data_IF_289160614811
#
_entry.id   IF_289160614811
#
_cell.length_a   1.000
_cell.length_b   1.000
_cell.length_c   1.000
_cell.angle_alpha   90.00
_cell.angle_beta   90.00
_cell.angle_gamma   90.00
#
_symmetry.space_group_name_H-M   'P 1'
#
loop_
_entity.id
_entity.type
_entity.pdbx_description
1 polymer ?
#
# COMPACT_ATOMS: atom_id res chain seq x y z
N UNK A 1 9.30 -35.88 8.57
CA UNK A 1 9.46 -34.29 8.55
C UNK A 1 8.64 -33.34 7.04
N UNK A 2 7.68 -32.68 7.87
CA UNK A 2 6.97 -31.78 7.13
C UNK A 2 8.09 -30.56 7.15
N UNK A 3 8.31 -30.57 5.61
CA UNK A 3 8.94 -29.64 5.13
C UNK A 3 7.99 -28.18 5.42
N UNK A 4 8.22 -27.55 6.18
CA UNK A 4 7.17 -26.04 6.39
C UNK A 4 8.62 -25.31 5.30
N UNK A 5 8.27 -25.47 4.05
CA UNK A 5 8.38 -24.80 3.35
C UNK A 5 7.87 -23.50 2.96
N UNK A 6 7.85 -22.82 3.58
CA UNK A 6 7.58 -21.28 3.39
C UNK A 6 6.88 -21.42 1.84
N UNK A 7 5.77 -20.61 1.38
CA UNK A 7 5.45 -20.42 0.22
C UNK A 7 6.06 -18.74 -0.24
N UNK A 8 7.45 -18.89 -0.16
CA UNK A 8 7.82 -17.69 -0.60
C UNK A 8 7.64 -17.00 -1.91
N UNK A 9 7.16 -18.00 -2.67
CA UNK A 9 6.58 -17.29 -4.66
C UNK A 9 5.37 -16.82 -4.31
N UNK A 10 4.72 -17.40 -3.44
CA UNK A 10 3.33 -16.79 -3.31
C UNK A 10 3.21 -15.37 -2.42
N UNK A 11 4.34 -15.68 -1.38
CA UNK A 11 4.61 -14.06 -0.42
C UNK A 11 4.99 -13.06 -1.34
N UNK A 12 5.85 -13.04 -2.24
CA UNK A 12 6.55 -12.53 -3.00
C UNK A 12 5.40 -11.63 -3.81
N UNK A 13 4.90 -12.52 -4.86
CA UNK A 13 3.41 -12.34 -5.25
C UNK A 13 2.30 -11.44 -4.95
N UNK A 14 2.00 -11.80 -3.31
CA UNK A 14 1.35 -11.05 -2.50
C UNK A 14 2.03 -9.38 -2.35
N UNK A 15 3.29 -9.63 -2.31
CA UNK A 15 3.63 -8.27 -1.75
C UNK A 15 3.91 -6.85 -3.52
N UNK A 16 3.73 -7.38 -4.34
CA UNK A 16 3.77 -7.29 -5.68
C UNK A 16 2.49 -6.95 -5.95
N UNK A 17 1.71 -7.56 -5.69
CA UNK A 17 0.22 -6.79 -5.62
C UNK A 17 -0.02 -5.52 -4.93
N UNK A 18 0.11 -6.01 -3.59
CA UNK A 18 0.45 -4.76 -2.54
C UNK A 18 0.33 -3.43 -3.61
N UNK A 19 2.14 -3.75 -3.58
CA UNK A 19 2.61 -2.69 -3.89
C UNK A 19 1.88 -2.04 -5.31
N UNK A 20 2.06 -2.96 -6.22
CA UNK A 20 0.64 -2.31 -7.52
C UNK A 20 -0.21 -1.49 -6.78
N UNK A 21 -1.09 -2.16 -6.11
CA UNK A 21 -2.07 -1.80 -5.74
C UNK A 21 -2.14 -0.08 -5.18
N UNK A 22 -0.94 -0.18 -4.17
CA UNK A 22 -0.73 1.58 -3.67
C UNK A 22 -0.43 2.14 -5.04
N UNK A 23 0.76 1.93 -5.78
CA UNK A 23 0.93 3.08 -6.91
C UNK A 23 -0.32 3.57 -7.33
N UNK A 24 -1.23 2.17 -7.59
CA UNK A 24 -3.26 2.97 -8.06
C UNK A 24 -3.37 3.73 -7.57
N UNK A 25 -3.52 3.31 -6.35
CA UNK A 25 -4.42 4.27 -5.05
C UNK A 25 -3.55 5.66 -5.18
N UNK A 26 -2.59 5.69 -5.39
CA UNK A 26 -1.55 7.27 -5.51
C UNK A 26 -1.81 7.42 -6.80
N UNK A 27 -1.97 7.02 -7.75
CA UNK A 27 -2.48 7.54 -9.16
C UNK A 27 -3.65 7.90 -9.25
N UNK A 28 -4.56 7.57 -8.46
CA UNK A 28 -6.31 7.50 -8.25
C UNK A 28 -6.17 9.26 -7.18
N UNK A 29 -5.45 9.15 -6.19
CA UNK A 29 -5.70 10.03 -5.57
C UNK A 29 -4.78 11.69 -6.17
N UNK A 30 -3.94 11.67 -6.47
CA UNK A 30 -3.09 12.68 -7.36
C UNK A 30 -4.18 12.95 -8.54
N UNK A 31 -5.38 12.12 -9.10
CA UNK A 31 -5.65 12.88 -10.68
C UNK A 31 -7.32 13.22 -9.39
N UNK A 32 -7.68 12.56 -8.18
CA UNK A 32 -8.39 13.47 -7.41
C UNK A 32 -8.05 14.89 -7.13
N UNK A 33 -7.06 14.72 -6.48
CA UNK A 33 -6.82 16.42 -6.23
C UNK A 33 -6.68 17.32 -6.96
N UNK A 34 -5.93 17.01 -7.97
CA UNK A 34 -5.91 18.03 -9.44
C UNK A 34 -7.23 18.16 -9.79
N UNK A 35 -7.87 17.35 -10.17
CA UNK A 35 -9.28 17.60 -10.54
C UNK A 35 -10.35 18.56 -9.16
N UNK A 36 -10.08 18.15 -7.68
CA UNK A 36 -10.77 18.77 -6.86
C UNK A 36 -9.89 20.09 -6.43
N UNK A 37 -9.04 20.91 -7.33
CA UNK A 37 -8.43 22.09 -7.54
C UNK A 37 -8.71 22.61 -8.05
N UNK A 38 -9.03 22.19 -9.52
CA UNK A 38 -9.72 22.79 -10.60
C UNK A 38 -11.25 23.35 -9.89
N UNK A 39 -11.71 22.33 -8.88
CA UNK A 39 -13.36 22.89 -8.58
C UNK A 39 -13.37 23.71 -7.64
N UNK A 40 -12.42 24.12 -6.17
CA UNK A 40 -11.78 24.95 -5.53
C UNK A 40 -11.32 26.32 -6.30
N UNK A 41 -10.48 26.25 -7.38
CA UNK A 41 -10.59 27.51 -8.12
C UNK A 41 -11.47 28.29 -9.00
N UNK A 42 -12.55 27.74 -8.91
CA UNK A 42 -13.99 28.55 -9.21
C UNK A 42 -14.74 27.76 -10.17
N UNK A 43 -14.09 26.71 -10.32
CA UNK A 43 -15.06 25.65 -11.12
C UNK A 43 -16.04 25.02 -10.85
N UNK A 44 -16.61 25.32 -9.65
CA UNK A 44 -17.85 24.81 -9.08
C UNK A 44 -17.65 25.74 -7.70
N UNK A 45 -18.83 26.72 -7.88
CA UNK A 45 -19.05 27.86 -6.79
C UNK A 45 -20.54 27.52 -6.04
N UNK A 46 -20.67 27.31 -4.63
CA UNK A 46 -22.01 27.80 -4.06
C UNK A 46 -21.93 26.36 -2.55
N UNK A 47 -23.01 26.83 -2.09
CA UNK A 47 -23.30 25.66 -0.86
C UNK A 47 -22.92 24.21 -1.44
N UNK A 48 -23.55 23.53 -2.51
CA UNK A 48 -22.86 22.21 -2.59
C UNK A 48 -21.69 21.64 -2.76
N UNK A 49 -20.80 22.92 -3.43
CA UNK A 49 -19.72 22.40 -3.30
C UNK A 49 -18.61 22.56 -2.28
N UNK A 50 -19.48 23.80 -1.26
CA UNK A 50 -19.21 23.89 0.18
C UNK A 50 -18.94 22.54 0.68
N UNK A 51 -19.99 22.02 0.98
CA UNK A 51 -20.03 20.77 1.47
C UNK A 51 -19.52 19.41 0.99
N UNK A 52 -19.46 19.59 -0.20
CA UNK A 52 -18.46 18.32 -0.62
C UNK A 52 -17.11 18.60 -0.74
N UNK A 53 -16.40 19.78 -0.32
CA UNK A 53 -15.29 20.49 -0.06
C UNK A 53 -15.01 19.68 1.17
N UNK A 54 -15.37 20.21 2.14
CA UNK A 54 -15.29 19.69 3.49
C UNK A 54 -15.54 18.27 3.81
N UNK A 55 -16.42 17.49 3.36
CA UNK A 55 -16.16 15.91 3.05
C UNK A 55 -15.07 15.40 2.17
N UNK A 56 -14.62 15.79 1.24
CA UNK A 56 -13.29 15.74 0.77
C UNK A 56 -12.29 15.60 1.19
N UNK A 57 -12.02 17.00 2.14
CA UNK A 57 -10.95 17.48 3.04
C UNK A 57 -10.75 16.43 4.14
N UNK A 58 -12.25 16.56 4.82
CA UNK A 58 -12.17 15.62 6.51
C UNK A 58 -12.24 14.77 5.99
N UNK A 59 -12.55 13.80 5.24
CA UNK A 59 -12.84 11.67 5.23
C UNK A 59 -12.30 11.55 4.27
N UNK A 60 -12.26 11.63 2.52
CA UNK A 60 -11.97 11.32 1.54
C UNK A 60 -10.62 11.06 1.34
N UNK A 61 -9.67 12.55 1.36
CA UNK A 61 -8.45 12.33 0.99
C UNK A 61 -7.11 11.99 2.18
N UNK A 62 -8.05 11.42 3.38
CA UNK A 62 -7.24 11.46 4.54
C UNK A 62 -7.68 9.80 4.03
N UNK A 63 -8.52 9.43 3.88
CA UNK A 63 -8.69 7.73 3.59
C UNK A 63 -7.84 7.34 2.53
N UNK A 64 -7.74 8.16 1.22
CA UNK A 64 -7.19 7.57 0.63
C UNK A 64 -5.92 7.54 0.79
N UNK A 65 -5.14 8.61 1.18
CA UNK A 65 -4.14 8.72 1.52
C UNK A 65 -3.41 7.75 2.44
N UNK A 66 -4.66 7.53 3.77
CA UNK A 66 -4.42 6.21 4.59
C UNK A 66 -4.22 4.48 3.92
N UNK A 67 -4.86 4.39 2.79
CA UNK A 67 -4.85 3.05 1.98
C UNK A 67 -3.83 3.27 0.89
N UNK A 68 -3.39 4.08 0.57
CA UNK A 68 -1.68 4.15 -0.27
C UNK A 68 -1.06 4.08 1.13
N UNK A 69 -0.76 4.33 2.20
CA UNK A 69 0.36 3.70 3.65
C UNK A 69 -0.14 2.49 4.13
N UNK A 70 -0.99 2.41 4.23
CA UNK A 70 -1.28 0.57 4.31
C UNK A 70 -0.98 -0.12 3.75
N UNK A 71 -1.07 0.02 2.27
CA UNK A 71 -0.87 -0.84 1.29
C UNK A 71 0.53 -1.51 0.89
N UNK A 72 1.35 -0.12 0.95
CA UNK A 72 2.49 0.03 1.01
C UNK A 72 3.61 -0.38 2.41
N UNK A 73 3.43 -0.43 3.34
CA UNK A 73 3.33 -1.33 4.95
C UNK A 73 2.87 -1.94 4.25
N UNK A 74 2.23 -3.16 4.41
CA UNK A 74 1.90 -4.32 3.87
C UNK A 74 2.59 -4.96 3.20
N UNK A 75 2.85 -4.68 2.20
CA UNK A 75 3.68 -5.37 0.87
C UNK A 75 4.79 -5.16 1.41
N UNK A 76 5.47 -4.04 2.70
CA UNK A 76 7.09 -4.23 2.81
C UNK A 76 7.09 -5.16 4.15
N UNK A 77 6.25 -5.31 4.62
CA UNK A 77 6.33 -6.11 6.30
C UNK A 77 6.50 -7.63 5.55
N UNK A 78 5.68 -7.52 4.25
CA UNK A 78 5.54 -9.41 3.84
C UNK A 78 6.96 -9.52 3.09
N UNK A 79 8.11 -8.41 2.65
CA UNK A 79 9.36 -9.17 1.73
C UNK A 79 10.30 -8.98 3.02
N UNK A 80 10.48 -8.05 4.63
CA UNK A 80 10.79 -8.19 5.57
C UNK A 80 10.70 -9.66 6.09
N UNK A 81 9.52 -10.13 6.15
CA UNK A 81 9.42 -11.36 6.61
C UNK A 81 10.19 -12.70 5.63
N UNK A 82 9.78 -12.96 4.40
CA UNK A 82 10.42 -13.06 3.67
C UNK A 82 11.88 -13.48 3.98
N UNK A 83 12.72 -12.34 3.06
CA UNK A 83 13.86 -12.15 4.06
C UNK A 83 14.28 -12.77 5.12
N UNK A 84 14.05 -12.26 6.43
CA UNK A 84 14.31 -13.14 7.64
C UNK A 84 14.00 -14.53 7.92
N UNK A 85 13.04 -15.23 7.02
CA UNK A 85 13.05 -16.52 7.14
C UNK A 85 13.89 -17.52 5.95
N UNK A 86 14.31 -16.81 5.35
CA UNK A 86 15.41 -17.08 4.12
C UNK A 86 17.02 -17.45 4.74
N UNK A 87 16.84 -16.15 5.77
CA UNK A 87 18.83 -15.84 6.66
C UNK A 87 18.35 -16.75 7.30
N UNK A 88 17.51 -17.18 8.09
CA UNK A 88 17.57 -17.87 9.43
C UNK A 88 17.56 -19.99 8.68
N UNK A 89 17.00 -19.93 7.29
CA UNK A 89 17.15 -21.02 7.15
C UNK A 89 18.44 -21.15 6.29
N UNK A 90 19.22 -20.32 5.91
CA UNK A 90 20.40 -20.31 5.74
C UNK A 90 21.62 -20.44 6.68
N UNK A 91 21.23 -20.12 8.15
CA UNK A 91 22.17 -20.20 9.12
C UNK A 91 22.14 -21.70 9.37
N UNK A 92 20.48 -22.19 9.57
CA UNK A 92 20.68 -23.12 10.11
C UNK A 92 21.46 -24.19 9.07
N UNK A 93 20.92 -24.31 7.74
CA UNK A 93 21.51 -24.95 6.80
C UNK A 93 23.16 -25.13 7.07
N UNK A 94 23.60 -24.08 7.24
CA UNK A 94 25.46 -23.72 7.54
C UNK A 94 25.60 -24.41 8.95
N UNK A 95 24.83 -24.54 9.95
CA UNK A 95 25.19 -25.30 11.28
C UNK A 95 25.07 -26.50 11.52
N UNK A 96 24.10 -27.16 10.67
CA UNK A 96 23.69 -28.66 10.18
C UNK A 96 24.86 -29.23 9.75
N UNK A 97 25.82 -28.63 8.68
CA UNK A 97 26.89 -29.12 7.93
C UNK A 97 28.74 -28.87 8.46
N UNK A 98 28.12 -29.26 9.95
CA UNK A 98 29.38 -29.57 10.61
C UNK A 98 29.71 -30.72 11.60
#
# INVERSE_FOLDING_TARGET
MDKVQMKYEELEQIATRLAEWSSRTQAAGQKFRQQFQVLQGGGWIGRGFDKFADESESLLLPAVQKLEDVLEQVSNIIRQSVERMQQAEEEARGRFNF
#
